data_IF_977041259060
#
_entry.id   IF_977041259060
#
_cell.length_a   1.000
_cell.length_b   1.000
_cell.length_c   1.000
_cell.angle_alpha   90.00
_cell.angle_beta   90.00
_cell.angle_gamma   90.00
#
_symmetry.space_group_name_H-M   'P 1'
#
loop_
_entity.id
_entity.type
_entity.pdbx_description
1 polymer ?
#
# COMPACT_ATOMS: atom_id res chain seq x y z
N UNK A 1 10.97 6.24 4.21
CA UNK A 1 11.34 4.80 5.34
C UNK A 1 10.59 4.57 6.77
N UNK A 2 10.17 5.23 7.28
CA UNK A 2 9.25 5.27 8.81
C UNK A 2 8.00 4.48 7.98
N UNK A 3 6.71 5.10 6.92
CA UNK A 3 6.05 5.03 6.52
C UNK A 3 6.08 3.27 5.80
N UNK A 4 6.97 2.87 4.95
CA UNK A 4 7.51 1.28 4.49
C UNK A 4 7.58 0.31 5.70
N UNK A 5 8.33 0.89 6.83
CA UNK A 5 8.56 -0.31 7.84
C UNK A 5 7.16 -0.42 9.02
N UNK A 6 6.29 0.79 9.13
CA UNK A 6 4.80 0.54 9.92
C UNK A 6 4.44 -0.34 8.80
N UNK A 7 3.79 -0.25 7.42
CA UNK A 7 3.27 -1.27 6.66
C UNK A 7 3.97 -2.54 6.99
N UNK A 8 4.80 -2.66 6.47
CA UNK A 8 5.43 -3.93 6.71
C UNK A 8 5.16 -4.82 8.18
N UNK A 9 5.42 -3.95 9.75
CA UNK A 9 5.01 -4.23 10.48
C UNK A 9 3.30 -5.16 10.67
N UNK A 10 2.51 -4.04 10.19
CA UNK A 10 1.17 -4.59 9.86
C UNK A 10 0.61 -5.68 8.92
N UNK A 11 1.43 -6.02 7.58
CA UNK A 11 1.28 -7.00 7.20
C UNK A 11 1.69 -7.98 7.74
N UNK A 12 3.28 -8.35 8.90
CA UNK A 12 3.51 -9.26 9.45
C UNK A 12 2.17 -9.73 10.70
N UNK A 13 1.98 -8.50 11.03
CA UNK A 13 0.64 -8.88 11.95
C UNK A 13 -0.98 -9.86 12.19
N UNK A 14 -0.90 -8.87 10.50
CA UNK A 14 -2.01 -9.75 9.69
C UNK A 14 -1.45 -11.18 9.08
N UNK A 15 -1.14 -11.04 8.58
CA UNK A 15 -0.33 -12.36 7.63
C UNK A 15 -0.28 -13.32 9.04
N UNK A 16 0.29 -13.76 10.10
CA UNK A 16 0.49 -14.21 11.07
C UNK A 16 -0.27 -14.44 11.31
N UNK A 17 -1.48 -13.63 11.58
CA UNK A 17 -3.11 -14.13 12.55
C UNK A 17 -4.12 -14.93 11.54
N UNK A 18 -3.82 -14.85 10.14
CA UNK A 18 -4.49 -15.12 8.91
C UNK A 18 -3.91 -16.69 9.07
N UNK A 19 -2.54 -16.90 9.25
CA UNK A 19 -1.50 -17.95 9.23
C UNK A 19 -2.46 -18.64 10.18
N UNK A 20 -2.29 -18.40 11.86
CA UNK A 20 -2.33 -19.36 12.54
C UNK A 20 -4.02 -19.98 13.09
N UNK A 21 -4.83 -18.72 11.86
CA UNK A 21 -6.33 -19.17 12.05
C UNK A 21 -6.35 -19.99 11.20
N UNK A 22 -5.80 -20.01 9.87
CA UNK A 22 -5.87 -21.13 8.83
C UNK A 22 -5.67 -22.55 9.17
N UNK A 23 -4.24 -22.50 10.46
CA UNK A 23 -3.34 -23.61 11.14
C UNK A 23 -4.29 -24.32 11.59
N UNK A 24 -5.63 -23.45 12.36
CA UNK A 24 -6.40 -24.32 13.51
C UNK A 24 -7.58 -24.96 12.84
N UNK A 25 -7.93 -24.21 11.81
CA UNK A 25 -8.84 -24.75 11.43
C UNK A 25 -8.75 -25.87 10.23
N UNK A 26 -7.38 -26.18 10.08
CA UNK A 26 -6.62 -27.53 9.82
C UNK A 26 -6.81 -28.21 10.48
N UNK A 27 -6.63 -27.89 11.60
CA UNK A 27 -6.55 -29.09 12.81
C UNK A 27 -4.66 -29.18 13.51
N UNK A 28 -3.85 -28.39 12.69
CA UNK A 28 -2.56 -29.13 12.91
C UNK A 28 -1.84 -27.87 13.89
N UNK A 29 -0.89 -28.45 14.77
CA UNK A 29 0.04 -27.93 15.49
C UNK A 29 1.21 -27.05 14.99
N UNK A 30 1.94 -25.85 15.63
CA UNK A 30 2.53 -25.26 14.56
C UNK A 30 3.53 -26.01 14.25
N UNK A 31 4.10 -27.18 15.14
CA UNK A 31 5.39 -27.98 14.25
C UNK A 31 4.87 -28.94 13.01
N UNK A 32 3.57 -29.31 13.01
CA UNK A 32 3.27 -29.55 11.97
C UNK A 32 2.74 -29.01 10.88
N UNK A 33 2.55 -27.73 10.77
CA UNK A 33 2.69 -26.55 9.78
C UNK A 33 3.61 -26.38 9.36
N UNK A 34 4.80 -26.34 10.15
CA UNK A 34 6.19 -26.46 9.87
C UNK A 34 6.50 -27.09 8.98
N UNK A 35 6.62 -28.22 9.57
CA UNK A 35 7.14 -29.61 9.19
C UNK A 35 6.75 -28.92 7.41
N UNK A 36 4.78 -29.15 7.04
CA UNK A 36 4.30 -28.99 5.99
C UNK A 36 5.30 -28.05 4.81
N UNK A 37 5.52 -26.90 6.25
CA UNK A 37 6.41 -25.65 4.92
C UNK A 37 7.43 -25.46 4.66
N UNK A 38 7.96 -26.70 5.44
CA UNK A 38 9.49 -26.68 5.40
C UNK A 38 10.73 -25.70 6.32
N UNK A 39 9.87 -25.65 7.55
CA UNK A 39 10.85 -24.20 8.17
C UNK A 39 10.80 -24.89 9.74
N UNK A 40 11.57 -24.51 10.47
CA UNK A 40 11.81 -24.37 11.98
C UNK A 40 10.28 -24.12 12.61
N UNK A 41 10.19 -24.92 13.93
CA UNK A 41 8.86 -24.43 13.97
C UNK A 41 9.35 -23.21 15.33
N UNK A 42 10.23 -22.95 15.72
CA UNK A 42 10.48 -21.54 15.92
C UNK A 42 10.07 -20.49 14.81
N UNK A 43 10.59 -20.25 13.58
CA UNK A 43 10.76 -20.09 12.71
C UNK A 43 9.06 -19.67 11.90
N UNK A 44 8.01 -21.19 12.07
CA UNK A 44 6.85 -20.75 12.32
C UNK A 44 5.92 -19.75 13.36
N UNK A 45 6.95 -20.11 14.30
CA UNK A 45 5.76 -19.25 15.31
C UNK A 45 6.28 -17.65 15.82
N UNK A 46 7.50 -17.48 15.04
CA UNK A 46 7.79 -16.30 14.92
C UNK A 46 6.96 -15.63 13.95
N UNK A 47 6.56 -16.02 12.81
CA UNK A 47 5.82 -15.59 11.83
C UNK A 47 4.37 -15.37 12.18
N UNK A 48 3.45 -16.62 12.88
CA UNK A 48 2.08 -16.68 14.06
C UNK A 48 2.03 -15.01 14.69
N UNK A 49 3.38 -14.71 15.44
CA UNK A 49 3.16 -13.89 16.04
C UNK A 49 3.41 -12.32 15.39
N UNK A 50 3.51 -12.35 13.99
CA UNK A 50 3.87 -11.16 13.21
C UNK A 50 4.99 -10.63 13.28
N UNK A 51 6.08 -11.08 13.90
CA UNK A 51 7.47 -10.60 13.69
C UNK A 51 8.39 -10.89 13.03
N UNK A 52 7.97 -11.34 12.03
CA UNK A 52 8.30 -11.38 10.40
C UNK A 52 8.08 -11.80 9.10
N UNK A 53 7.58 -11.18 8.23
CA UNK A 53 7.20 -11.88 7.07
C UNK A 53 8.33 -12.93 6.29
N UNK A 54 7.52 -14.13 5.70
CA UNK A 54 7.95 -14.94 5.18
C UNK A 54 8.83 -14.49 3.48
N UNK A 55 9.62 -15.76 3.77
CA UNK A 55 9.75 -14.94 1.75
C UNK A 55 8.91 -15.45 0.94
N UNK A 56 8.82 -15.21 0.04
CA UNK A 56 7.93 -15.12 -1.63
C UNK A 56 7.49 -17.27 -1.52
N UNK A 57 9.24 -17.63 -1.35
CA UNK A 57 8.72 -19.27 -1.54
C UNK A 57 8.52 -19.73 -0.12
N UNK A 58 8.66 -19.26 0.71
CA UNK A 58 7.98 -19.80 2.05
C UNK A 58 6.63 -19.49 2.01
N UNK A 59 6.09 -18.00 1.67
CA UNK A 59 4.69 -17.82 1.40
C UNK A 59 4.02 -18.35 0.47
N UNK A 60 4.86 -19.16 -0.87
CA UNK A 60 3.31 -20.00 -1.12
C UNK A 60 3.63 -21.48 -0.83
N UNK A 61 4.41 -22.08 -0.01
CA UNK A 61 4.34 -23.62 0.55
C UNK A 61 3.08 -23.01 1.26
N UNK A 62 3.40 -21.85 2.42
CA UNK A 62 2.59 -21.49 3.42
C UNK A 62 0.69 -21.40 2.83
N UNK A 63 0.88 -21.29 1.44
CA UNK A 63 -0.60 -20.91 1.21
C UNK A 63 -1.05 -22.57 0.91
N UNK A 64 -0.35 -23.37 0.02
CA UNK A 64 -0.72 -24.88 -0.12
C UNK A 64 -0.62 -25.55 1.08
N UNK A 65 0.26 -25.28 2.19
CA UNK A 65 0.34 -26.35 3.41
C UNK A 65 -1.28 -26.37 4.05
N UNK A 66 -1.65 -24.75 4.48
CA UNK A 66 -2.91 -24.86 5.18
C UNK A 66 -3.91 -24.43 4.28
N UNK A 67 -3.91 -24.65 2.64
CA UNK A 67 -5.33 -24.36 2.17
C UNK A 67 -5.89 -23.28 2.02
N UNK A 68 -5.08 -21.86 2.10
CA UNK A 68 -5.17 -20.82 2.20
C UNK A 68 -4.98 -19.95 0.93
N UNK A 69 -6.11 -18.94 0.59
CA UNK A 69 -5.49 -17.97 -0.20
C UNK A 69 -4.93 -17.03 -0.29
N UNK A 70 -3.98 -16.68 -1.17
CA UNK A 70 -3.05 -15.43 -1.18
C UNK A 70 -3.55 -14.50 -0.65
N UNK A 71 -4.42 -13.79 -1.61
CA UNK A 71 -5.29 -12.32 -1.32
C UNK A 71 -5.88 -12.50 0.61
N UNK A 72 -6.33 -13.62 1.04
CA UNK A 72 -6.84 -13.56 2.32
C UNK A 72 -5.50 -13.27 3.21
N UNK A 73 -4.58 -13.87 2.86
CA UNK A 73 -3.36 -14.00 3.91
C UNK A 73 -2.81 -12.63 4.18
N UNK A 74 -2.95 -11.99 2.56
CA UNK A 74 -2.32 -10.16 2.38
C UNK A 74 -3.33 -9.41 2.42
N UNK A 75 -4.49 -9.65 2.92
CA UNK A 75 -5.26 -8.69 2.98
C UNK A 75 -6.23 -8.63 1.84
N UNK A 76 -6.57 -8.72 0.95
CA UNK A 76 -7.00 -8.44 -0.36
C UNK A 76 -8.81 -8.76 -0.20
N UNK A 77 -8.57 -9.75 0.75
CA UNK A 77 -10.09 -10.82 0.51
C UNK A 77 -11.40 -10.03 0.42
N UNK A 78 -10.88 -8.62 1.09
CA UNK A 78 -12.04 -7.75 0.98
C UNK A 78 -12.72 -7.01 0.22
N UNK A 79 -13.98 -6.36 -0.16
CA UNK A 79 -14.14 -5.67 -0.80
C UNK A 79 -13.57 -4.03 -0.70
N UNK A 80 -13.11 -3.93 0.29
CA UNK A 80 -12.46 -2.88 0.76
C UNK A 80 -11.36 -3.01 1.44
N UNK A 81 -9.84 -2.77 1.33
CA UNK A 81 -8.92 -3.18 1.41
C UNK A 81 -8.48 -2.42 2.48
N UNK A 82 -8.30 -2.77 3.22
CA UNK A 82 -7.49 -2.14 5.10
C UNK A 82 -6.93 -1.06 4.73
N UNK A 83 -7.06 0.05 5.56
CA UNK A 83 -6.74 1.36 5.35
C UNK A 83 -4.94 1.34 5.51
N UNK A 84 -4.07 0.21 5.66
CA UNK A 84 -2.91 0.10 5.90
C UNK A 84 -2.06 -0.27 4.82
N UNK A 85 -3.22 -0.83 3.82
CA UNK A 85 -2.84 -1.65 2.33
C UNK A 85 -3.43 -0.68 1.49
N UNK A 86 -3.55 0.29 1.44
CA UNK A 86 -4.08 1.70 0.76
C UNK A 86 -2.45 2.25 1.29
N UNK A 87 -1.83 2.28 -0.06
CA UNK A 87 -0.45 2.62 -0.05
C UNK A 87 -1.02 3.75 -0.64
N UNK A 88 -0.82 4.78 -0.55
CA UNK A 88 -0.77 5.84 -1.05
C UNK A 88 0.07 6.22 -2.04
N UNK A 89 -0.09 5.61 -3.54
CA UNK A 89 1.07 5.37 -4.22
C UNK A 89 1.06 6.93 -4.81
N UNK A 90 2.16 7.57 -4.50
CA UNK A 90 2.42 9.01 -4.76
C UNK A 90 2.07 9.74 -5.99
N UNK A 91 1.03 10.22 -6.26
CA UNK A 91 0.73 10.40 -7.88
C UNK A 91 -0.18 9.44 -8.69
N UNK A 92 -1.09 8.40 -8.34
CA UNK A 92 -1.57 7.52 -8.87
C UNK A 92 -3.01 8.08 -9.58
N UNK A 93 -3.64 8.87 -8.66
CA UNK A 93 -4.68 9.66 -9.26
C UNK A 93 -4.41 10.91 -10.63
N UNK A 94 -2.81 11.13 -10.42
CA UNK A 94 -2.80 12.31 -11.29
C UNK A 94 -2.10 12.18 -12.73
N UNK A 95 -2.86 12.62 -13.65
CA UNK A 95 -2.40 13.04 -14.87
C UNK A 95 -1.12 12.30 -15.59
N UNK A 96 -0.80 12.15 -16.11
CA UNK A 96 0.61 11.22 -16.89
C UNK A 96 1.29 12.64 -17.18
N UNK A 97 0.89 13.90 -17.55
CA UNK A 97 1.69 14.91 -17.76
C UNK A 97 2.39 15.48 -16.29
N UNK A 98 1.09 15.70 -15.11
CA UNK A 98 1.20 16.16 -13.71
C UNK A 98 3.00 15.55 -13.53
N UNK A 99 2.42 13.86 -13.62
CA UNK A 99 3.90 12.81 -12.91
C UNK A 99 5.34 12.99 -13.80
N UNK A 100 5.04 13.38 -15.02
CA UNK A 100 6.21 13.94 -15.68
C UNK A 100 6.75 14.99 -15.38
N UNK A 101 5.87 16.47 -15.49
CA UNK A 101 6.62 17.51 -14.82
C UNK A 101 6.87 17.32 -13.12
N UNK A 102 6.11 16.99 -12.88
CA UNK A 102 7.20 16.35 -11.03
C UNK A 102 8.36 16.05 -10.84
N UNK A 103 8.64 14.80 -11.64
CA UNK A 103 9.31 14.62 -11.81
C UNK A 103 11.14 15.12 -13.05
N UNK A 104 10.49 16.08 -13.54
CA UNK A 104 11.39 17.12 -14.08
C UNK A 104 11.34 18.27 -12.66
N UNK A 105 11.01 19.18 -11.97
CA UNK A 105 10.93 19.53 -11.01
C UNK A 105 11.84 19.17 -9.98
N UNK A 106 11.57 18.06 -9.16
CA UNK A 106 12.54 17.63 -8.50
C UNK A 106 14.47 17.29 -9.23
N UNK A 107 14.61 17.52 -10.24
CA UNK A 107 15.82 17.80 -10.88
C UNK A 107 16.18 18.92 -10.73
N UNK A 108 15.26 19.80 -10.55
CA UNK A 108 15.99 21.14 -10.77
C UNK A 108 16.42 21.79 -9.69
N UNK A 109 17.24 22.10 -9.66
CA UNK A 109 18.33 23.61 -8.73
C UNK A 109 17.51 24.50 -8.43
N UNK A 110 17.57 25.05 -7.04
CA UNK A 110 17.11 26.44 -6.18
C UNK A 110 16.48 27.56 -7.10
N UNK A 111 17.54 27.90 -7.53
CA UNK A 111 17.39 29.14 -9.02
C UNK A 111 16.44 28.95 -9.51
N UNK A 112 16.38 27.66 -10.54
CA UNK A 112 15.29 27.47 -11.54
C UNK A 112 14.26 26.88 -10.94
N UNK A 113 14.05 26.71 -9.89
CA UNK A 113 12.76 26.57 -9.33
C UNK A 113 11.75 27.41 -9.12
N UNK A 114 12.80 28.51 -8.52
CA UNK A 114 12.53 29.97 -8.03
C UNK A 114 11.73 30.64 -9.87
N UNK A 115 12.73 30.54 -10.92
CA UNK A 115 12.19 30.84 -12.18
C UNK A 115 10.72 30.25 -12.66
N UNK A 116 10.66 28.74 -12.14
CA UNK A 116 9.67 27.90 -12.47
C UNK A 116 8.17 28.58 -11.94
N UNK A 117 8.54 28.57 -10.61
CA UNK A 117 7.69 29.19 -9.86
C UNK A 117 7.14 30.52 -10.29
N UNK A 118 7.69 31.67 -10.80
CA UNK A 118 7.33 32.45 -11.53
C UNK A 118 6.52 32.54 -12.46
N UNK A 119 7.03 31.66 -13.34
CA UNK A 119 6.26 31.12 -14.54
C UNK A 119 5.01 30.63 -14.31
N UNK A 120 4.98 29.53 -13.65
CA UNK A 120 3.23 28.67 -13.21
C UNK A 120 2.81 29.61 -12.40
N UNK A 121 2.98 30.89 -11.62
CA UNK A 121 1.94 31.80 -11.16
C UNK A 121 1.51 32.76 -11.97
N UNK A 122 2.14 33.00 -13.24
CA UNK A 122 1.60 33.76 -14.22
C UNK A 122 0.98 33.06 -15.24
N UNK A 123 0.83 32.07 -15.20
CA UNK A 123 -0.42 31.13 -15.92
C UNK A 123 -1.30 30.28 -14.87
N UNK A 124 -1.38 31.14 -13.79
CA UNK A 124 -2.79 30.92 -12.88
C UNK A 124 -4.13 32.11 -13.07
N UNK A 125 -4.61 31.70 -13.40
CA UNK A 125 -5.51 33.28 -13.69
C UNK A 125 -5.65 33.88 -11.94
N UNK A 126 -6.03 35.36 -12.35
CA UNK A 126 -5.71 36.00 -10.87
C UNK A 126 -6.93 36.02 -10.59
N UNK A 127 -7.30 36.11 -9.18
CA UNK A 127 -8.22 35.75 -8.16
C UNK A 127 -9.08 36.99 -7.91
N UNK A 128 -9.67 37.26 -9.00
CA UNK A 128 -10.28 38.25 -9.05
C UNK A 128 -11.78 38.31 -10.55
N UNK A 129 -11.37 37.46 -11.23
CA UNK A 129 -11.94 36.94 -12.06
C UNK A 129 -13.64 36.19 -11.95
N UNK A 130 -14.63 37.33 -11.27
CA UNK A 130 -16.19 36.26 -11.10
C UNK A 130 -16.40 36.16 -12.18
N UNK A 131 -17.09 34.24 -12.18
CA UNK A 131 -17.65 34.45 -13.27
C UNK A 131 -19.06 35.36 -13.39
N UNK A 132 -19.12 35.62 -14.89
CA UNK A 132 -20.65 36.55 -15.03
C UNK A 132 -21.63 36.09 -14.75
N UNK A 133 -22.20 36.50 -13.72
CA UNK A 133 -23.91 36.62 -13.26
C UNK A 133 -24.57 36.31 -14.66
N UNK A 134 -24.99 35.13 -14.43
CA UNK A 134 -26.12 34.57 -15.96
C UNK A 134 -27.49 35.47 -14.70
N UNK A 135 -27.55 36.42 -15.55
CA UNK A 135 -29.30 37.27 -15.41
C UNK A 135 -30.43 36.30 -15.48
N UNK A 136 -31.16 35.90 -14.82
CA UNK A 136 -32.88 35.29 -15.15
C UNK A 136 -33.44 36.50 -15.42
N UNK A 137 -33.69 36.50 -16.51
CA UNK A 137 -35.40 37.37 -17.68
C UNK A 137 -36.13 36.31 -17.18
N UNK A 138 -36.94 37.22 -16.32
CA UNK A 138 -38.19 36.38 -15.73
C UNK A 138 -39.24 37.26 -16.88
N UNK A 139 -39.68 36.37 -17.45
CA UNK A 139 -41.15 36.98 -17.84
C UNK A 139 -41.97 35.65 -17.87
#
# INVERSE_FOLDING_TARGET
>A
MAQVHKTQAKLALHLGAMAREARKNAGLTQEEAAERIGVATEVYGRLERGNMLPSLPTFTRLCRALAVDANQLLGFSTSTPPAWLTLEIPGEDEPPVVRRLLRTVRRLKPRQLTALSNVASALLPSPGARAPRKTKHAS
#
